data_IF_241913162348
#
_entry.id   IF_241913162348
#
_cell.length_a   1.000
_cell.length_b   1.000
_cell.length_c   1.000
_cell.angle_alpha   90.00
_cell.angle_beta   90.00
_cell.angle_gamma   90.00
#
_symmetry.space_group_name_H-M   'P 1'
#
loop_
_entity.id
_entity.type
_entity.pdbx_description
1 polymer ?
#
# COMPACT_ATOMS: atom_id res chain seq x y z
N UNK A 1 -32.77 -27.97 55.88
CA UNK A 1 -31.23 -26.92 54.78
C UNK A 1 -31.39 -27.17 53.58
N UNK A 2 -32.23 -28.41 52.93
CA UNK A 2 -32.30 -28.81 51.31
C UNK A 2 -32.83 -27.90 50.86
N UNK A 3 -34.08 -26.92 50.91
CA UNK A 3 -34.46 -26.07 50.12
C UNK A 3 -33.58 -25.11 49.41
N UNK A 4 -32.92 -24.54 49.95
CA UNK A 4 -32.30 -23.39 49.50
C UNK A 4 -31.08 -23.68 48.69
N UNK A 5 -30.13 -24.42 49.03
CA UNK A 5 -29.44 -25.64 47.77
C UNK A 5 -30.35 -25.72 46.65
N UNK A 6 -31.44 -26.05 46.43
CA UNK A 6 -32.25 -26.14 45.00
C UNK A 6 -32.31 -24.69 44.39
N UNK A 7 -32.97 -23.81 45.16
CA UNK A 7 -33.21 -22.28 45.04
C UNK A 7 -31.91 -22.02 44.12
N UNK A 8 -31.11 -22.32 45.16
CA UNK A 8 -29.45 -21.20 44.32
C UNK A 8 -28.96 -22.29 43.28
N UNK A 9 -29.20 -23.42 42.74
CA UNK A 9 -28.79 -24.62 42.02
C UNK A 9 -29.58 -23.61 40.65
N UNK A 10 -30.89 -23.57 40.68
CA UNK A 10 -32.23 -23.31 39.88
C UNK A 10 -31.92 -21.95 39.35
N UNK A 11 -31.23 -21.08 40.29
CA UNK A 11 -30.94 -19.56 39.94
C UNK A 11 -29.79 -19.66 38.91
N UNK A 12 -29.11 -20.32 39.19
CA UNK A 12 -28.17 -20.59 38.27
C UNK A 12 -28.08 -20.79 37.12
N UNK A 13 -28.73 -22.21 37.05
CA UNK A 13 -29.28 -22.10 35.73
C UNK A 13 -29.69 -21.43 34.60
N UNK A 14 -31.01 -20.53 35.45
CA UNK A 14 -31.50 -19.61 34.37
C UNK A 14 -30.51 -18.55 34.48
N UNK A 15 -29.48 -18.17 34.64
CA UNK A 15 -28.39 -17.09 34.71
C UNK A 15 -27.36 -17.75 33.43
N UNK A 16 -27.60 -19.22 33.50
CA UNK A 16 -26.77 -19.69 32.62
C UNK A 16 -27.17 -19.87 30.73
N UNK A 17 -28.78 -19.92 31.42
CA UNK A 17 -29.60 -20.00 29.84
C UNK A 17 -29.47 -18.58 29.00
N UNK A 18 -29.86 -17.87 30.09
CA UNK A 18 -29.73 -16.60 29.43
C UNK A 18 -28.33 -16.07 28.95
N UNK A 19 -27.09 -16.25 29.71
CA UNK A 19 -25.53 -16.30 29.20
C UNK A 19 -25.85 -17.02 27.80
N UNK A 20 -26.27 -18.35 27.70
CA UNK A 20 -26.46 -19.11 26.30
C UNK A 20 -26.82 -18.08 25.26
N UNK A 21 -28.64 -17.92 25.80
CA UNK A 21 -28.99 -17.09 24.56
C UNK A 21 -28.65 -15.85 24.16
N UNK A 22 -28.02 -14.92 25.05
CA UNK A 22 -27.32 -14.16 24.72
C UNK A 22 -25.78 -14.25 23.67
N UNK A 23 -25.23 -15.27 24.04
CA UNK A 23 -24.00 -15.93 22.94
C UNK A 23 -24.60 -16.33 21.43
N UNK A 24 -25.46 -16.46 21.53
CA UNK A 24 -26.06 -17.17 20.25
C UNK A 24 -26.76 -15.89 19.28
N UNK A 25 -27.77 -15.29 20.11
CA UNK A 25 -28.17 -13.84 19.81
C UNK A 25 -26.81 -13.26 18.98
N UNK A 26 -25.94 -12.78 19.87
CA UNK A 26 -24.59 -12.35 19.36
C UNK A 26 -24.03 -12.99 18.38
N UNK A 27 -23.65 -14.10 18.13
CA UNK A 27 -23.44 -15.08 17.28
C UNK A 27 -23.97 -14.70 15.72
N UNK A 28 -25.15 -14.82 15.74
CA UNK A 28 -26.59 -14.68 14.90
C UNK A 28 -26.21 -13.08 14.26
N UNK A 29 -26.15 -12.29 15.17
CA UNK A 29 -25.49 -10.93 14.30
C UNK A 29 -24.33 -10.69 13.60
N UNK A 30 -23.31 -11.57 14.31
CA UNK A 30 -22.08 -11.42 13.84
C UNK A 30 -22.04 -12.00 12.46
N UNK A 31 -22.63 -13.19 12.26
CA UNK A 31 -23.13 -13.74 10.87
C UNK A 31 -23.40 -13.23 9.92
N UNK A 32 -24.42 -12.76 10.29
CA UNK A 32 -25.63 -11.55 9.43
C UNK A 32 -24.22 -10.45 9.26
N UNK A 33 -23.96 -9.98 9.78
CA UNK A 33 -22.93 -8.15 9.23
C UNK A 33 -21.74 -9.13 8.88
N UNK A 34 -21.04 -10.25 8.55
CA UNK A 34 -19.99 -11.03 8.03
C UNK A 34 -20.54 -11.18 6.34
N UNK A 35 -22.01 -11.48 5.96
CA UNK A 35 -22.78 -12.14 5.15
C UNK A 35 -23.02 -10.66 4.10
N UNK A 36 -23.32 -9.82 4.99
CA UNK A 36 -23.65 -8.60 4.40
C UNK A 36 -22.29 -7.80 4.22
N UNK A 37 -21.35 -7.97 5.02
CA UNK A 37 -19.79 -7.63 4.57
C UNK A 37 -19.71 -7.91 3.34
N UNK A 38 -19.57 -9.67 3.17
CA UNK A 38 -19.40 -10.37 1.98
C UNK A 38 -19.93 -10.29 0.73
N UNK A 39 -21.63 -9.77 0.59
CA UNK A 39 -22.15 -9.19 -0.29
C UNK A 39 -21.44 -8.16 -0.95
N UNK A 40 -21.50 -6.76 -0.29
CA UNK A 40 -20.91 -5.79 -0.46
C UNK A 40 -19.32 -5.84 -0.76
N UNK A 41 -18.86 -6.78 -0.65
CA UNK A 41 -16.87 -6.67 -1.32
C UNK A 41 -17.07 -7.51 -2.37
N UNK A 42 -18.38 -8.80 -2.62
CA UNK A 42 -17.99 -9.16 -4.07
C UNK A 42 -19.02 -8.40 -4.91
N UNK A 43 -19.82 -7.45 -4.17
CA UNK A 43 -20.13 -6.46 -5.32
C UNK A 43 -19.12 -5.19 -6.20
N UNK A 44 -18.24 -5.02 -5.31
CA UNK A 44 -17.57 -4.08 -5.48
C UNK A 44 -16.18 -4.80 -6.07
N UNK A 45 -15.89 -5.99 -5.57
CA UNK A 45 -15.05 -6.65 -6.84
C UNK A 45 -15.14 -7.23 -8.21
N UNK A 46 -17.02 -7.16 -8.41
CA UNK A 46 -17.36 -7.58 -10.01
C UNK A 46 -16.97 -6.22 -10.41
N UNK A 47 -16.50 -5.30 -10.45
CA UNK A 47 -15.75 -4.17 -11.24
C UNK A 47 -14.59 -5.09 -11.90
N UNK A 48 -14.48 -5.28 -13.46
CA UNK A 48 -14.20 -6.14 -14.15
C UNK A 48 -12.38 -5.77 -13.98
N UNK A 49 -11.80 -6.61 -13.97
CA UNK A 49 -10.49 -6.31 -13.44
C UNK A 49 -9.52 -5.63 -14.34
N UNK A 50 -9.87 -5.27 -15.70
CA UNK A 50 -9.53 -4.85 -16.87
C UNK A 50 -9.78 -3.04 -16.39
N UNK A 51 -10.65 -2.74 -15.73
CA UNK A 51 -11.45 -1.18 -15.80
C UNK A 51 -10.61 -1.06 -14.55
N UNK A 52 -10.29 -1.76 -13.36
CA UNK A 52 -9.20 -1.25 -12.24
C UNK A 52 -7.98 -1.43 -12.83
N UNK A 53 -7.14 -1.98 -13.67
CA UNK A 53 -5.96 -2.21 -14.83
C UNK A 53 -5.82 -0.51 -15.18
N UNK A 54 -6.76 -0.14 -16.12
CA UNK A 54 -6.74 1.09 -16.66
C UNK A 54 -6.59 2.34 -15.62
N UNK A 55 -7.51 1.92 -14.85
CA UNK A 55 -7.62 3.14 -13.86
C UNK A 55 -6.27 3.94 -13.18
N UNK A 56 -5.86 2.33 -12.57
CA UNK A 56 -4.40 2.01 -12.17
C UNK A 56 -3.44 2.90 -12.63
N UNK A 57 -3.95 2.41 -14.02
CA UNK A 57 -2.35 2.78 -15.03
C UNK A 57 -2.79 4.41 -15.70
N UNK A 58 -3.78 5.01 -15.61
CA UNK A 58 -4.17 6.38 -15.90
C UNK A 58 -3.64 7.54 -14.65
N UNK A 59 -3.74 6.49 -13.34
CA UNK A 59 -3.27 7.84 -12.27
C UNK A 59 -1.76 7.38 -12.49
N UNK A 60 -1.05 6.31 -12.98
CA UNK A 60 0.73 6.38 -13.06
C UNK A 60 0.78 7.19 -13.92
N UNK A 61 0.27 7.01 -15.08
CA UNK A 61 0.74 8.45 -15.84
C UNK A 61 0.39 9.59 -15.41
N UNK A 62 -0.79 9.76 -14.64
CA UNK A 62 -0.88 11.20 -14.35
C UNK A 62 0.23 11.48 -13.03
N UNK A 63 0.83 10.68 -12.37
CA UNK A 63 1.66 10.63 -11.47
C UNK A 63 3.05 10.85 -12.33
N UNK A 64 3.51 10.07 -13.52
CA UNK A 64 4.53 10.02 -14.12
C UNK A 64 5.07 11.76 -14.68
N UNK A 65 3.74 11.77 -15.42
CA UNK A 65 3.46 13.46 -15.86
C UNK A 65 3.67 14.46 -14.59
N UNK A 66 3.30 14.77 -13.97
CA UNK A 66 3.56 15.43 -12.73
C UNK A 66 4.69 15.27 -12.34
N UNK A 67 5.81 14.15 -12.76
CA UNK A 67 7.04 14.03 -11.90
C UNK A 67 7.93 15.57 -11.94
N UNK A 68 8.37 16.10 -10.98
CA UNK A 68 9.76 17.00 -12.05
C UNK A 68 10.91 16.53 -12.31
N UNK A 69 11.47 17.87 -13.23
CA UNK A 69 12.12 17.47 -14.17
C UNK A 69 13.61 16.72 -13.31
N UNK A 70 13.87 16.85 -12.74
CA UNK A 70 14.94 16.61 -11.59
C UNK A 70 14.96 15.36 -11.60
N UNK A 71 13.82 14.50 -11.29
CA UNK A 71 13.27 12.91 -11.27
C UNK A 71 13.86 12.22 -12.26
N UNK A 72 13.16 12.79 -13.70
CA UNK A 72 13.69 12.32 -15.20
C UNK A 72 15.41 12.34 -15.23
N UNK A 73 15.92 13.26 -14.32
CA UNK A 73 17.81 13.68 -14.70
C UNK A 73 17.88 12.33 -13.44
N UNK A 74 17.50 12.27 -12.50
CA UNK A 74 18.27 11.05 -11.87
C UNK A 74 18.37 9.87 -12.64
N UNK A 75 17.45 9.47 -13.13
CA UNK A 75 16.54 8.41 -13.54
C UNK A 75 17.81 8.20 -15.21
N UNK A 76 18.52 9.42 -15.53
CA UNK A 76 19.37 9.19 -17.07
C UNK A 76 18.57 9.74 -18.02
N UNK A 77 17.28 9.94 -17.61
CA UNK A 77 16.31 9.73 -19.43
C UNK A 77 16.22 11.62 -19.54
N UNK A 78 16.45 12.23 -18.18
CA UNK A 78 16.54 13.51 -18.51
C UNK A 78 17.51 14.66 -18.60
N UNK A 79 17.57 15.84 -19.40
CA UNK A 79 18.76 16.72 -19.38
C UNK A 79 19.01 17.09 -17.92
N UNK A 80 20.33 17.64 -17.36
CA UNK A 80 20.67 18.16 -16.45
C UNK A 80 19.86 19.73 -15.88
N UNK A 81 18.61 20.08 -14.60
CA UNK A 81 18.18 20.91 -14.99
C UNK A 81 19.10 22.09 -14.36
N UNK A 82 19.48 22.53 -15.99
CA UNK A 82 20.34 24.02 -15.98
C UNK A 82 19.46 25.12 -15.50
N UNK A 83 20.30 25.24 -14.52
CA UNK A 83 20.08 26.44 -13.02
C UNK A 83 20.48 27.32 -13.65
N UNK A 84 19.61 28.32 -14.58
CA UNK A 84 19.77 30.28 -14.47
C UNK A 84 19.76 30.22 -16.83
N UNK A 85 19.28 31.47 -16.75
CA UNK A 85 19.08 32.16 -17.91
C UNK A 85 20.43 32.91 -18.79
N UNK A 86 20.73 32.44 -19.48
CA UNK A 86 21.35 32.78 -21.07
C UNK A 86 22.84 33.51 -20.51
N UNK A 87 23.88 33.89 -21.78
CA UNK A 87 23.30 34.00 -22.93
C UNK A 87 24.14 33.04 -24.29
N UNK A 88 23.54 32.99 -25.38
CA UNK A 88 24.44 32.89 -26.70
C UNK A 88 26.14 32.86 -26.99
N UNK A 89 26.51 32.46 -27.03
CA UNK A 89 27.83 32.48 -27.92
C UNK A 89 28.22 31.28 -28.93
N UNK A 90 28.00 31.06 -30.43
CA UNK A 90 28.53 30.16 -30.95
C UNK A 90 30.02 29.78 -30.87
N UNK A 91 30.65 28.54 -30.77
CA UNK A 91 31.65 27.89 -31.17
C UNK A 91 31.45 26.20 -31.28
N UNK A 92 32.47 25.45 -31.88
CA UNK A 92 31.84 24.73 -32.86
C UNK A 92 32.05 23.46 -32.36
N UNK A 93 31.33 22.28 -33.04
CA UNK A 93 31.29 20.89 -33.65
C UNK A 93 32.78 20.30 -32.91
N UNK A 94 32.76 19.83 -31.78
CA UNK A 94 34.32 19.01 -31.35
C UNK A 94 33.41 17.45 -31.95
N UNK A 95 34.26 16.99 -32.52
CA UNK A 95 34.46 15.06 -32.90
C UNK A 95 34.50 14.44 -31.75
N UNK A 96 33.52 13.45 -31.62
CA UNK A 96 33.16 12.24 -30.88
C UNK A 96 34.88 12.16 -30.39
N UNK A 97 34.81 12.27 -29.37
CA UNK A 97 36.58 10.99 -28.90
C UNK A 97 36.02 10.43 -27.97
N UNK A 98 36.37 8.97 -28.60
CA UNK A 98 36.75 7.37 -27.69
C UNK A 98 37.46 7.75 -26.67
N UNK A 99 36.95 7.40 -25.18
CA UNK A 99 37.12 7.61 -24.33
C UNK A 99 36.37 7.32 -23.30
N UNK A 100 35.88 5.90 -23.41
CA UNK A 100 35.52 5.40 -22.45
C UNK A 100 36.71 4.86 -21.51
N UNK A 101 36.31 5.65 -20.31
CA UNK A 101 36.91 4.79 -19.08
C UNK A 101 36.87 5.76 -17.46
N UNK A 102 36.52 5.61 -16.60
CA UNK A 102 36.84 6.09 -15.65
C UNK A 102 36.25 7.50 -15.00
N UNK A 103 34.97 6.75 -14.21
CA UNK A 103 34.23 7.81 -13.45
C UNK A 103 33.42 7.41 -12.18
N UNK A 104 33.98 5.64 -12.25
CA UNK A 104 32.78 4.68 -11.19
C UNK A 104 32.77 5.90 -9.73
N UNK A 105 31.81 5.77 -8.58
CA UNK A 105 32.23 6.67 -7.20
C UNK A 105 33.07 5.55 -6.78
N UNK A 106 33.60 5.96 -5.82
CA UNK A 106 35.05 5.55 -4.79
C UNK A 106 33.55 4.04 -3.88
N UNK A 107 34.31 3.26 -3.67
CA UNK A 107 33.79 2.13 -3.52
C UNK A 107 34.07 2.08 -2.27
N UNK A 108 32.75 1.84 -1.11
CA UNK A 108 33.73 1.70 0.47
C UNK A 108 34.11 0.54 0.70
N UNK A 109 34.95 0.29 1.58
CA UNK A 109 36.17 -0.87 2.12
C UNK A 109 35.55 -1.50 2.73
N UNK A 110 35.24 -2.72 3.07
CA UNK A 110 34.84 -3.93 4.14
C UNK A 110 35.88 -3.59 4.93
N UNK A 111 35.47 -3.23 6.69
CA UNK A 111 35.62 -3.36 7.50
C UNK A 111 35.90 -4.35 8.11
N UNK A 112 37.24 -5.07 8.27
CA UNK A 112 37.62 -6.33 8.77
C UNK A 112 37.51 -6.19 10.37
N UNK A 113 36.73 -7.22 10.80
CA UNK A 113 36.58 -7.73 12.31
C UNK A 113 37.94 -8.29 12.53
N UNK A 114 37.79 -7.99 13.94
CA UNK A 114 38.35 -8.51 14.85
C UNK A 114 37.81 -8.96 16.04
#
# INVERSE_FOLDING_TARGET
MCALSLIQRAELLKQMEERSEQREEQRRRRQEASQAARYRNNRLLQVPAQSLYQHVWRCWVSVSDALPVWEHFLLGEGQHPTVGPEPSASTPRQKPSTARKRRLPPHPKPRATS
#
